data_IF_236108455190
#
_entry.id   IF_236108455190
#
_cell.length_a   1.000
_cell.length_b   1.000
_cell.length_c   1.000
_cell.angle_alpha   90.00
_cell.angle_beta   90.00
_cell.angle_gamma   90.00
#
_symmetry.space_group_name_H-M   'P 1'
#
loop_
_entity.id
_entity.type
_entity.pdbx_description
1 polymer ?
#
# COMPACT_ATOMS: atom_id res chain seq x y z
N UNK A 1 49.75 48.62 -7.38
CA UNK A 1 49.42 47.94 -6.73
C UNK A 1 48.04 47.75 -7.05
N UNK A 2 47.57 46.76 -7.98
CA UNK A 2 46.08 46.60 -8.19
C UNK A 2 46.28 45.14 -7.81
N UNK A 3 45.10 44.64 -6.92
CA UNK A 3 44.75 43.33 -6.74
C UNK A 3 43.55 42.74 -7.47
N UNK A 4 44.16 42.01 -8.34
CA UNK A 4 42.83 40.82 -9.22
C UNK A 4 42.53 40.11 -8.58
N UNK A 5 41.18 40.49 -7.74
CA UNK A 5 40.85 39.11 -7.01
C UNK A 5 40.39 38.05 -8.50
N UNK A 6 40.87 36.76 -8.37
CA UNK A 6 39.97 35.49 -8.98
C UNK A 6 38.51 35.05 -8.49
N UNK A 7 38.09 35.48 -8.68
CA UNK A 7 36.63 34.53 -8.75
C UNK A 7 36.69 33.15 -9.29
N UNK A 8 37.55 31.92 -8.28
CA UNK A 8 37.05 30.53 -8.52
C UNK A 8 35.26 30.16 -8.64
N UNK A 9 34.86 29.83 -9.91
CA UNK A 9 33.73 29.72 -10.62
C UNK A 9 33.33 28.15 -9.79
N UNK A 10 32.53 27.99 -8.76
CA UNK A 10 32.06 26.93 -7.86
C UNK A 10 30.78 26.46 -8.93
N UNK A 11 31.67 25.51 -8.93
CA UNK A 11 31.49 24.30 -9.81
C UNK A 11 30.22 23.59 -8.82
N UNK A 12 29.11 23.91 -9.03
CA UNK A 12 27.82 23.64 -8.62
C UNK A 12 27.75 21.92 -9.15
N UNK A 13 28.08 20.70 -8.71
CA UNK A 13 27.67 19.72 -9.62
C UNK A 13 26.30 19.36 -9.28
N UNK A 14 25.73 19.10 -10.17
CA UNK A 14 24.22 18.90 -10.69
C UNK A 14 24.21 17.90 -10.19
N UNK A 15 23.59 17.23 -8.83
CA UNK A 15 23.36 16.37 -7.95
C UNK A 15 22.38 15.38 -8.98
N UNK A 16 23.26 14.36 -9.32
CA UNK A 16 22.84 13.44 -10.43
C UNK A 16 21.59 12.67 -9.96
N UNK A 17 20.20 12.49 -10.74
CA UNK A 17 18.46 12.29 -10.00
C UNK A 17 17.96 11.34 -10.40
N UNK A 18 17.43 10.82 -9.95
CA UNK A 18 15.71 9.92 -11.21
C UNK A 18 15.34 11.05 -11.21
N UNK A 19 15.17 10.87 -13.13
CA UNK A 19 14.59 11.46 -14.06
C UNK A 19 13.04 11.27 -14.31
N UNK A 20 12.58 12.38 -15.31
CA UNK A 20 11.23 12.47 -15.50
C UNK A 20 11.43 12.06 -16.89
N UNK A 21 10.91 11.34 -17.80
CA UNK A 21 10.78 10.90 -19.07
C UNK A 21 9.42 11.87 -20.07
N UNK A 22 9.77 11.82 -21.11
CA UNK A 22 9.55 12.55 -22.33
C UNK A 22 8.46 11.83 -23.43
N UNK A 23 8.50 10.87 -23.34
CA UNK A 23 7.86 10.04 -24.18
C UNK A 23 6.28 10.37 -24.30
N UNK A 24 6.14 9.90 -22.48
CA UNK A 24 4.80 9.84 -22.38
C UNK A 24 4.38 10.76 -20.87
N UNK A 25 3.86 11.40 -21.23
CA UNK A 25 2.80 12.57 -20.62
C UNK A 25 2.13 11.90 -19.45
N UNK A 26 2.30 12.65 -18.01
CA UNK A 26 1.58 12.21 -16.74
C UNK A 26 0.56 13.19 -16.96
N UNK A 27 -1.10 12.19 -16.97
CA UNK A 27 -2.25 13.04 -16.57
C UNK A 27 -2.89 11.98 -15.65
N UNK A 28 -2.82 12.74 -14.40
CA UNK A 28 -3.48 11.84 -13.10
C UNK A 28 -4.99 11.63 -13.63
N UNK A 29 -6.07 10.67 -14.00
CA UNK A 29 -7.20 10.25 -13.44
C UNK A 29 -8.10 11.08 -12.57
N UNK A 30 -8.91 11.83 -12.87
CA UNK A 30 -9.78 12.53 -12.04
C UNK A 30 -10.57 11.72 -10.84
N UNK A 31 -10.01 11.92 -9.60
CA UNK A 31 -10.98 11.22 -8.08
C UNK A 31 -11.60 12.32 -7.51
N UNK A 32 -12.90 12.50 -7.31
CA UNK A 32 -14.14 12.96 -6.75
C UNK A 32 -14.03 12.78 -5.11
N UNK A 33 -14.07 12.78 -3.92
CA UNK A 33 -14.18 12.80 -2.86
C UNK A 33 -14.95 13.59 -1.90
N UNK A 34 -15.26 13.19 -0.48
CA UNK A 34 -15.75 14.26 -0.04
C UNK A 34 -15.31 14.29 1.43
N UNK A 35 -14.95 15.92 1.89
CA UNK A 35 -14.62 15.96 3.16
C UNK A 35 -15.47 16.52 4.12
N UNK A 36 -16.08 15.82 5.34
CA UNK A 36 -17.61 16.21 6.49
C UNK A 36 -17.29 17.13 7.41
N UNK A 37 -18.27 18.08 7.09
CA UNK A 37 -17.71 18.54 9.16
C UNK A 37 -18.54 17.51 10.20
N UNK A 38 -18.93 17.91 11.54
CA UNK A 38 -19.47 17.22 12.68
C UNK A 38 -21.13 17.37 12.50
N UNK A 39 -21.13 18.25 11.60
CA UNK A 39 -22.69 18.46 11.23
C UNK A 39 -23.52 18.01 10.50
N UNK A 40 -22.62 16.84 9.85
CA UNK A 40 -22.91 16.04 8.48
C UNK A 40 -22.65 16.90 7.51
N UNK A 41 -22.68 18.13 7.37
CA UNK A 41 -22.23 18.38 5.74
C UNK A 41 -20.94 18.29 5.09
N UNK A 42 -21.18 17.89 4.22
CA UNK A 42 -20.14 17.49 3.22
C UNK A 42 -19.65 18.33 2.10
N UNK A 43 -18.31 18.29 2.06
CA UNK A 43 -17.73 19.19 0.66
C UNK A 43 -17.07 18.38 -0.18
N UNK A 44 -17.44 18.77 -1.63
CA UNK A 44 -17.09 17.63 -2.43
C UNK A 44 -15.44 18.43 -2.74
N UNK A 45 -14.30 17.95 -2.99
CA UNK A 45 -12.87 17.65 -3.39
C UNK A 45 -12.51 17.13 -4.78
N UNK A 46 -12.42 17.61 -5.61
CA UNK A 46 -12.02 17.57 -6.87
C UNK A 46 -10.31 17.24 -6.68
N UNK A 47 -9.77 15.35 -6.43
CA UNK A 47 -8.68 14.98 -6.46
C UNK A 47 -8.63 14.27 -7.44
N UNK A 48 -7.28 13.86 -7.58
CA UNK A 48 -6.59 12.56 -8.41
C UNK A 48 -6.35 11.68 -8.15
N UNK A 49 -5.92 10.23 -8.83
CA UNK A 49 -4.61 9.70 -8.40
C UNK A 49 -3.39 9.36 -9.26
N UNK A 50 -2.55 8.68 -8.97
CA UNK A 50 -1.04 8.36 -9.18
C UNK A 50 -0.92 7.18 -9.01
N UNK A 51 -0.58 6.22 -10.16
CA UNK A 51 -0.19 5.38 -10.23
C UNK A 51 1.55 5.26 -9.53
N UNK A 52 1.86 3.76 -8.54
CA UNK A 52 3.03 4.01 -8.08
C UNK A 52 4.06 3.70 -9.21
N UNK A 53 5.24 4.40 -8.77
CA UNK A 53 6.54 4.46 -9.95
C UNK A 53 6.77 3.07 -9.97
N UNK A 54 7.09 1.87 -9.48
CA UNK A 54 7.34 0.82 -9.54
C UNK A 54 6.68 0.28 -10.88
N UNK A 55 5.62 0.44 -11.35
CA UNK A 55 4.80 0.06 -12.41
C UNK A 55 5.25 0.50 -13.75
N UNK A 56 5.58 2.16 -13.56
CA UNK A 56 5.93 2.61 -14.58
C UNK A 56 7.13 2.41 -15.83
N UNK A 57 7.17 2.47 -16.59
CA UNK A 57 8.15 2.16 -17.48
C UNK A 57 9.31 3.14 -17.34
N UNK A 58 10.49 2.40 -16.90
CA UNK A 58 11.74 3.20 -16.50
C UNK A 58 12.64 2.72 -17.80
N UNK A 59 13.19 3.93 -18.36
CA UNK A 59 14.00 4.00 -19.08
C UNK A 59 15.29 5.12 -19.27
N UNK A 60 16.23 4.92 -20.30
CA UNK A 60 17.18 5.88 -20.11
C UNK A 60 16.77 7.10 -20.50
N UNK A 61 17.11 8.23 -20.15
CA UNK A 61 16.46 9.41 -20.47
C UNK A 61 17.41 9.73 -21.50
N UNK A 62 18.40 9.80 -22.20
CA UNK A 62 18.41 10.45 -23.75
C UNK A 62 18.07 9.29 -25.01
N UNK A 63 17.43 8.31 -24.54
CA UNK A 63 17.26 7.20 -25.81
C UNK A 63 16.29 5.92 -24.98
N UNK A 64 15.00 5.48 -25.76
CA UNK A 64 14.32 4.15 -25.68
C UNK A 64 14.46 3.35 -25.24
N UNK A 65 15.88 2.75 -24.74
CA UNK A 65 16.49 1.57 -24.10
C UNK A 65 16.12 1.28 -22.84
N UNK A 66 14.95 0.06 -22.20
CA UNK A 66 14.54 0.12 -20.74
C UNK A 66 15.95 0.63 -19.57
N UNK A 67 15.99 0.87 -18.61
CA UNK A 67 16.62 0.72 -17.61
C UNK A 67 15.87 -0.58 -16.57
N UNK A 68 15.23 -1.45 -16.98
CA UNK A 68 14.51 -2.55 -16.19
C UNK A 68 13.77 -2.47 -17.07
N UNK A 69 13.90 -4.69 -17.60
CA UNK A 69 12.92 -5.43 -18.52
C UNK A 69 12.65 -6.34 -17.66
N UNK A 70 11.58 -7.04 -17.49
CA UNK A 70 10.60 -7.94 -17.30
C UNK A 70 10.80 -7.97 -15.61
N UNK A 71 11.61 -8.90 -14.47
CA UNK A 71 12.32 -8.07 -13.36
C UNK A 71 13.72 -8.04 -13.27
N UNK A 72 14.70 -7.74 -14.18
CA UNK A 72 15.62 -7.52 -14.38
C UNK A 72 16.30 -6.04 -14.59
N UNK A 73 16.84 -5.50 -13.87
CA UNK A 73 18.30 -4.72 -14.39
C UNK A 73 18.75 -4.49 -15.41
N UNK A 74 18.54 -3.43 -16.77
CA UNK A 74 19.29 -3.87 -17.90
C UNK A 74 21.23 -3.21 -17.70
N UNK A 75 21.91 -3.82 -16.99
CA UNK A 75 23.18 -2.92 -17.49
C UNK A 75 23.50 -2.35 -18.75
N UNK A 76 22.89 -2.17 -20.02
CA UNK A 76 23.48 -1.09 -20.57
C UNK A 76 22.97 0.00 -20.43
N UNK A 77 23.81 0.86 -19.38
CA UNK A 77 22.98 2.06 -18.91
C UNK A 77 22.65 2.29 -17.66
N UNK A 78 22.79 1.86 -16.94
CA UNK A 78 22.61 1.05 -15.65
C UNK A 78 23.04 0.61 -15.21
N UNK A 79 24.63 0.22 -15.54
CA UNK A 79 25.92 -0.97 -14.52
C UNK A 79 25.83 -0.47 -13.56
N UNK A 80 25.70 0.17 -12.42
CA UNK A 80 25.96 0.74 -11.37
C UNK A 80 24.68 1.91 -10.60
N UNK A 81 24.89 1.86 -9.65
CA UNK A 81 24.00 2.32 -8.28
C UNK A 81 23.44 3.52 -8.79
N UNK A 82 24.92 4.58 -9.41
CA UNK A 82 25.30 6.02 -9.38
C UNK A 82 24.68 6.31 -11.41
N UNK A 83 25.18 5.31 -12.07
CA UNK A 83 24.76 5.25 -13.01
C UNK A 83 22.62 5.15 -13.29
N UNK A 84 22.45 4.00 -12.58
CA UNK A 84 21.30 3.83 -12.78
C UNK A 84 20.30 5.25 -12.28
N UNK A 85 20.93 5.81 -11.61
CA UNK A 85 19.84 6.64 -10.26
C UNK A 85 19.97 7.92 -11.71
N UNK A 86 21.14 8.17 -11.76
CA UNK A 86 21.83 9.27 -12.56
C UNK A 86 20.95 9.22 -14.12
N UNK A 87 20.64 8.45 -14.73
CA UNK A 87 20.58 8.17 -15.94
C UNK A 87 19.16 7.43 -16.46
N UNK A 88 18.08 6.88 -15.47
CA UNK A 88 17.21 6.36 -15.60
C UNK A 88 15.79 7.44 -15.00
N UNK A 89 14.62 7.12 -16.32
CA UNK A 89 13.55 8.26 -16.21
C UNK A 89 12.48 7.47 -15.86
N UNK A 90 11.57 7.72 -15.19
CA UNK A 90 10.02 7.66 -15.20
C UNK A 90 9.26 8.04 -16.28
N UNK A 91 8.44 7.24 -16.94
CA UNK A 91 7.25 7.94 -17.73
C UNK A 91 6.15 8.19 -17.44
N UNK A 92 4.80 8.74 -17.64
CA UNK A 92 4.06 8.75 -17.47
C UNK A 92 3.00 7.64 -17.73
N UNK A 93 2.05 7.41 -17.82
CA UNK A 93 1.31 6.32 -17.41
C UNK A 93 -0.08 6.02 -18.64
N UNK A 94 -0.44 5.39 -19.33
CA UNK A 94 -1.53 5.47 -19.67
C UNK A 94 -2.93 4.32 -19.02
N UNK A 95 -2.93 4.87 -17.87
CA UNK A 95 -4.04 4.33 -17.02
C UNK A 95 -4.70 3.34 -17.56
N UNK A 96 -5.84 3.43 -18.42
CA UNK A 96 -6.98 2.51 -18.99
C UNK A 96 -6.14 1.77 -20.09
N UNK A 97 -5.35 2.08 -20.94
CA UNK A 97 -4.69 1.08 -21.61
C UNK A 97 -3.93 -0.28 -21.19
N UNK A 98 -2.66 0.19 -20.21
CA UNK A 98 -2.16 -0.67 -19.64
C UNK A 98 -2.28 -1.18 -18.34
N UNK A 99 -3.09 -0.54 -17.70
CA UNK A 99 -2.74 -0.56 -15.97
C UNK A 99 -4.70 -1.07 -15.51
N UNK A 100 -5.66 -0.56 -16.56
CA UNK A 100 -7.05 -1.20 -16.51
C UNK A 100 -7.89 0.08 -15.64
N UNK A 101 -6.99 1.11 -14.82
CA UNK A 101 -7.42 1.87 -14.02
C UNK A 101 -8.33 2.93 -14.84
N UNK A 102 -9.10 2.62 -14.13
CA UNK A 102 -10.34 3.96 -14.95
C UNK A 102 -11.10 4.98 -13.57
N UNK A 103 -11.29 6.11 -13.95
CA UNK A 103 -12.27 6.56 -12.67
C UNK A 103 -13.49 7.62 -13.49
N UNK A 104 -13.95 7.90 -13.04
CA UNK A 104 -15.59 8.56 -13.51
C UNK A 104 -15.82 9.38 -11.77
N UNK A 105 -15.97 11.08 -11.84
CA UNK A 105 -16.71 11.60 -10.66
C UNK A 105 -15.59 10.61 -9.58
N UNK A 106 -16.72 10.17 -8.22
CA UNK A 106 -16.28 9.51 -7.20
C UNK A 106 -15.63 8.39 -7.09
N UNK A 107 -15.76 7.13 -8.34
CA UNK A 107 -15.66 6.18 -8.57
C UNK A 107 -14.38 5.74 -9.39
N UNK A 108 -13.34 4.86 -8.62
CA UNK A 108 -12.21 4.16 -8.94
C UNK A 108 -12.70 2.77 -9.41
N UNK A 109 -11.86 2.47 -10.46
CA UNK A 109 -11.99 1.06 -10.94
C UNK A 109 -10.31 0.26 -11.17
N UNK A 110 -10.10 -0.85 -10.17
CA UNK A 110 -8.90 -1.45 -10.45
C UNK A 110 -9.30 -3.00 -10.84
N UNK A 111 -8.64 -2.83 -12.42
CA UNK A 111 -8.62 -4.41 -12.70
C UNK A 111 -7.02 -5.15 -12.60
N UNK A 112 -7.68 -6.11 -11.72
CA UNK A 112 -6.49 -7.44 -11.26
C UNK A 112 -5.31 -7.51 -12.38
N UNK A 113 -5.67 -7.75 -13.94
CA UNK A 113 -5.15 -8.32 -14.93
C UNK A 113 -5.05 -7.86 -16.33
N UNK A 114 -4.49 -6.68 -16.95
CA UNK A 114 -5.02 -5.97 -18.30
C UNK A 114 -3.97 -6.62 -19.07
N UNK A 115 -4.48 -7.32 -20.04
CA UNK A 115 -3.75 -7.31 -21.28
C UNK A 115 -3.75 -6.00 -22.46
N UNK A 116 -2.70 -5.71 -23.11
CA UNK A 116 -2.79 -4.78 -24.39
C UNK A 116 -1.72 -5.65 -25.16
N UNK A 117 -1.54 -4.93 -26.17
CA UNK A 117 -1.46 -5.53 -27.33
C UNK A 117 -0.25 -6.44 -27.59
N UNK A 118 1.16 -6.42 -26.58
CA UNK A 118 2.27 -7.23 -26.99
C UNK A 118 2.51 -7.38 -25.64
N UNK A 119 1.84 -7.19 -24.34
CA UNK A 119 1.73 -7.37 -22.47
C UNK A 119 0.85 -7.65 -22.27
N UNK A 120 0.94 -7.74 -20.61
CA UNK A 120 -0.32 -7.05 -19.97
C UNK A 120 1.08 -6.75 -18.65
N UNK A 121 -0.19 -6.55 -17.47
CA UNK A 121 -0.02 -5.96 -16.40
C UNK A 121 -1.04 -7.03 -15.22
N UNK A 122 -0.25 -6.87 -14.34
CA UNK A 122 -1.39 -7.51 -12.77
C UNK A 122 -1.02 -6.65 -11.69
N UNK A 123 -1.87 -6.55 -11.02
CA UNK A 123 -2.20 -5.03 -10.25
C UNK A 123 -2.03 -3.94 -10.04
N UNK A 124 -2.51 -3.10 -9.38
CA UNK A 124 -1.89 -1.94 -9.26
C UNK A 124 -2.23 -1.44 -8.27
N UNK A 125 -0.86 -0.43 -7.94
CA UNK A 125 -1.14 0.78 -6.84
C UNK A 125 -1.37 2.44 -6.75
N UNK A 126 -2.35 2.65 -6.54
CA UNK A 126 -2.94 3.99 -6.43
C UNK A 126 -2.64 4.85 -5.32
N UNK A 127 -2.21 6.06 -5.08
CA UNK A 127 -1.83 6.97 -4.52
C UNK A 127 -3.24 7.99 -4.36
N UNK A 128 -3.57 8.47 -3.72
CA UNK A 128 -4.91 9.87 -3.79
C UNK A 128 -3.79 11.17 -3.87
N UNK A 129 -4.58 12.24 -4.78
CA UNK A 129 -3.45 13.32 -4.86
C UNK A 129 -3.93 14.26 -4.89
N UNK A 130 -3.50 15.24 -4.08
CA UNK A 130 -4.45 16.64 -3.27
C UNK A 130 -3.71 17.68 -4.49
N UNK A 131 -2.86 17.56 -5.28
CA UNK A 131 -2.42 18.25 -6.82
C UNK A 131 -1.59 18.25 -7.31
N UNK A 132 -1.03 17.81 -8.84
CA UNK A 132 -0.43 17.27 -9.26
C UNK A 132 0.99 17.09 -8.83
N UNK A 133 1.99 17.76 -7.84
CA UNK A 133 3.01 17.23 -7.16
C UNK A 133 2.40 17.19 -5.66
N UNK A 134 1.63 16.84 -5.20
CA UNK A 134 1.47 16.15 -4.12
C UNK A 134 0.47 15.64 -3.62
N UNK A 135 0.72 14.22 -2.87
CA UNK A 135 0.15 13.29 -2.38
C UNK A 135 -1.59 14.09 -1.44
N UNK A 136 -2.32 13.84 -1.24
CA UNK A 136 -3.25 13.69 -0.17
C UNK A 136 -2.94 13.29 0.75
N UNK A 137 -2.55 14.28 1.93
CA UNK A 137 -2.53 13.56 3.57
C UNK A 137 -3.63 13.74 3.97
N UNK A 138 -3.86 12.48 5.51
CA UNK A 138 -5.09 12.52 6.06
C UNK A 138 -4.56 12.22 7.73
N UNK A 139 -5.44 12.90 8.55
CA UNK A 139 -4.75 12.26 10.31
C UNK A 139 -6.30 11.84 10.60
N UNK A 140 -5.35 10.46 11.10
CA UNK A 140 -7.05 10.00 11.33
C UNK A 140 -7.78 9.88 12.64
N UNK A 141 -6.89 10.26 13.43
CA UNK A 141 -7.65 10.74 15.37
C UNK A 141 -8.27 11.47 15.11
N UNK A 142 -9.80 10.89 15.78
CA UNK A 142 -11.05 11.75 15.95
C UNK A 142 -11.78 11.80 14.56
N UNK A 143 -11.31 11.13 13.89
CA UNK A 143 -11.85 10.79 12.26
C UNK A 143 -12.74 9.56 11.99
N UNK A 144 -13.28 9.53 11.05
CA UNK A 144 -13.91 8.34 10.27
C UNK A 144 -13.57 8.42 8.71
N UNK A 145 -13.08 7.13 8.12
CA UNK A 145 -13.48 6.89 6.54
C UNK A 145 -14.67 6.20 6.23
N UNK A 146 -14.69 6.58 5.12
CA UNK A 146 -16.43 5.74 4.62
C UNK A 146 -15.92 5.75 3.27
N UNK A 147 -16.80 4.66 2.02
CA UNK A 147 -16.85 4.16 1.45
C UNK A 147 -17.23 3.28 0.87
N UNK A 148 -17.84 3.27 -0.10
CA UNK A 148 -18.48 1.89 -0.96
C UNK A 148 -17.24 0.91 -1.73
N UNK A 149 -17.71 -0.45 -1.63
CA UNK A 149 -16.80 -1.23 -2.31
C UNK A 149 -17.85 -2.24 -2.92
N UNK A 150 -17.28 -2.27 -4.14
CA UNK A 150 -17.72 -3.63 -5.33
C UNK A 150 -16.79 -4.60 -5.38
N UNK A 151 -16.49 -5.70 -4.55
CA UNK A 151 -15.61 -6.39 -4.47
C UNK A 151 -16.19 -8.18 -5.14
N UNK A 152 -17.31 -7.96 -5.36
CA UNK A 152 -17.88 -8.99 -6.16
C UNK A 152 -17.12 -9.99 -6.75
N UNK A 153 -16.17 -9.83 -7.43
CA UNK A 153 -15.17 -10.30 -8.52
C UNK A 153 -14.36 -10.54 -7.98
N UNK A 154 -13.63 -10.22 -6.91
CA UNK A 154 -12.43 -10.52 -5.86
C UNK A 154 -12.73 -11.62 -5.19
N UNK A 155 -11.78 -12.64 -5.79
CA UNK A 155 -11.72 -13.86 -5.35
C UNK A 155 -11.08 -14.42 -4.23
N UNK A 156 -10.29 -15.63 -3.99
CA UNK A 156 -9.53 -15.70 -3.28
C UNK A 156 -7.88 -15.85 -4.16
N UNK A 157 -7.11 -15.56 -3.28
CA UNK A 157 -5.71 -15.22 -3.40
C UNK A 157 -5.70 -13.72 -4.07
N UNK A 158 -6.59 -12.93 -4.37
CA UNK A 158 -6.24 -11.48 -4.54
C UNK A 158 -7.16 -10.70 -3.26
N UNK A 159 -5.94 -9.98 -3.11
CA UNK A 159 -6.40 -8.91 -1.85
C UNK A 159 -6.62 -7.04 -2.73
N UNK A 160 -8.04 -6.89 -2.48
CA UNK A 160 -7.85 -5.66 -3.00
C UNK A 160 -8.29 -4.89 -1.58
N UNK A 161 -7.37 -3.72 -1.80
CA UNK A 161 -6.39 -3.24 -0.34
C UNK A 161 -7.24 -1.35 -0.56
N UNK A 162 -7.67 -0.78 1.02
CA UNK A 162 -7.27 0.39 0.65
C UNK A 162 -6.67 0.66 2.30
N UNK A 163 -5.68 1.56 2.49
CA UNK A 163 -4.90 1.45 3.39
C UNK A 163 -4.13 3.12 3.82
N UNK A 164 -3.20 3.34 4.70
CA UNK A 164 -2.72 4.68 4.81
C UNK A 164 -1.41 4.11 5.47
N UNK A 165 -0.29 4.78 4.57
CA UNK A 165 1.62 4.65 5.14
C UNK A 165 1.73 6.19 5.34
N UNK A 166 2.45 6.03 6.10
CA UNK A 166 3.59 7.11 6.73
C UNK A 166 3.81 7.54 5.43
N UNK A 167 3.91 7.70 3.78
CA UNK A 167 4.83 8.72 3.24
C UNK A 167 5.17 9.91 3.47
N UNK A 168 5.87 10.65 2.63
CA UNK A 168 6.53 11.75 2.36
C UNK A 168 5.49 12.43 1.46
N UNK A 169 4.88 13.20 1.82
CA UNK A 169 3.58 14.33 0.76
C UNK A 169 3.99 14.36 -0.35
N UNK A 170 5.41 14.82 -1.10
CA UNK A 170 6.14 15.39 -1.99
C UNK A 170 7.00 13.82 -3.07
N UNK A 171 6.40 12.85 -2.25
CA UNK A 171 6.98 11.57 -2.75
C UNK A 171 8.45 11.39 -2.32
N UNK A 172 8.56 11.98 -1.49
CA UNK A 172 10.04 11.80 -0.95
C UNK A 172 11.41 12.94 -1.69
N UNK A 173 11.08 13.73 -2.48
CA UNK A 173 11.78 14.80 -3.26
C UNK A 173 12.59 15.85 -2.39
N UNK A 174 12.07 16.29 -1.10
CA UNK A 174 12.81 17.22 -0.40
C UNK A 174 13.95 16.05 0.38
N UNK A 175 13.83 15.05 0.84
CA UNK A 175 14.28 14.00 1.29
C UNK A 175 15.41 13.69 0.59
N UNK A 176 15.50 13.35 -0.29
CA UNK A 176 15.81 12.93 -1.71
C UNK A 176 16.42 13.66 -2.90
N UNK A 177 17.13 14.45 -3.00
CA UNK A 177 17.07 15.31 -3.94
C UNK A 177 18.13 14.95 -5.68
N UNK A 178 17.99 13.47 -5.35
CA UNK A 178 18.21 12.61 -6.05
C UNK A 178 17.02 11.90 -6.66
N UNK A 179 15.71 12.29 -6.33
CA UNK A 179 14.82 12.01 -6.95
C UNK A 179 13.87 13.20 -7.41
N UNK A 180 13.99 13.34 -9.23
CA UNK A 180 12.86 14.14 -9.60
C UNK A 180 11.83 14.42 -9.79
N UNK A 181 11.09 12.93 -9.75
CA UNK A 181 9.64 12.63 -10.34
C UNK A 181 8.83 12.82 -9.28
N UNK A 182 9.07 12.48 -8.14
CA UNK A 182 8.36 12.87 -6.82
C UNK A 182 6.75 12.17 -6.92
N UNK A 183 6.28 12.78 -5.98
CA UNK A 183 4.80 12.54 -5.43
C UNK A 183 3.92 12.50 -7.18
N UNK A 184 4.21 13.39 -7.89
CA UNK A 184 3.76 13.26 -9.40
C UNK A 184 3.39 11.56 -10.26
N UNK A 185 5.09 11.36 -10.27
CA UNK A 185 4.82 9.65 -10.37
C UNK A 185 5.06 8.80 -9.51
N UNK A 186 4.51 8.66 -8.19
CA UNK A 186 3.87 7.64 -7.68
C UNK A 186 5.37 7.39 -6.63
N UNK A 187 6.75 8.50 -6.44
CA UNK A 187 7.43 7.86 -6.17
C UNK A 187 7.12 7.76 -4.54
N UNK A 188 8.29 7.29 -3.46
CA UNK A 188 8.48 7.36 -2.47
C UNK A 188 7.44 6.04 -1.11
N UNK A 189 7.06 5.29 -2.18
CA UNK A 189 6.32 3.96 -1.34
C UNK A 189 7.23 3.54 -0.38
N UNK A 190 6.63 3.10 0.70
CA UNK A 190 6.86 2.60 2.13
C UNK A 190 5.67 1.88 2.50
N UNK A 191 5.96 0.85 3.77
CA UNK A 191 5.14 0.05 4.38
C UNK A 191 5.99 -0.50 5.09
N UNK A 192 4.91 -0.95 5.70
CA UNK A 192 5.24 -2.02 6.94
C UNK A 192 6.12 -2.83 7.07
N UNK A 193 5.76 -3.31 5.86
CA UNK A 193 6.74 -4.94 5.42
C UNK A 193 8.24 -4.29 5.02
N UNK A 194 8.37 -3.20 4.71
CA UNK A 194 9.51 -2.82 4.49
C UNK A 194 10.05 -3.32 2.80
N UNK A 195 9.39 -3.48 2.32
CA UNK A 195 9.17 -3.61 1.08
C UNK A 195 10.70 -3.59 0.10
N UNK A 196 11.44 -4.38 -0.68
CA UNK A 196 12.86 -4.91 -0.58
C UNK A 196 12.29 -4.52 -2.55
N UNK A 197 11.40 -4.83 -3.31
CA UNK A 197 10.83 -4.87 -4.53
C UNK A 197 10.81 -3.36 -5.13
N UNK A 198 10.78 -2.39 -4.58
CA UNK A 198 10.88 -1.29 -5.15
C UNK A 198 12.27 -0.44 -5.79
N UNK A 199 12.09 -0.54 -7.23
CA UNK A 199 13.29 -0.05 -8.10
C UNK A 199 14.29 0.77 -7.48
N UNK A 200 13.69 1.85 -6.66
CA UNK A 200 13.85 3.60 -6.52
C UNK A 200 13.76 3.30 -4.33
N UNK A 201 14.70 3.16 -3.63
CA UNK A 201 14.59 3.42 -2.27
C UNK A 201 15.79 4.60 -1.82
N UNK A 202 15.25 5.58 -0.76
CA UNK A 202 16.15 6.76 -0.68
C UNK A 202 16.86 7.09 -1.98
N UNK A 203 15.74 7.29 -2.78
CA UNK A 203 16.06 8.36 -4.28
C UNK A 203 17.56 7.77 -5.23
N UNK A 204 18.12 6.27 -4.72
CA UNK A 204 18.75 5.43 -5.52
C UNK A 204 18.22 4.39 -6.05
N UNK A 205 18.60 3.95 -7.22
CA UNK A 205 18.62 2.82 -7.68
C UNK A 205 18.98 1.43 -6.90
N UNK A 206 18.10 0.43 -6.86
CA UNK A 206 17.67 -0.64 -5.82
C UNK A 206 18.32 -2.38 -6.70
N UNK A 207 19.41 -1.37 -7.58
CA UNK A 207 20.13 -2.68 -8.67
C UNK A 207 21.14 -3.61 -7.53
N UNK A 208 21.92 -2.76 -6.79
CA UNK A 208 23.02 -4.15 -5.90
C UNK A 208 22.24 -5.03 -5.40
N UNK A 209 22.73 -5.73 -5.76
CA UNK A 209 22.22 -7.76 -4.92
C UNK A 209 20.84 -7.72 -5.23
N UNK A 210 20.22 -7.09 -6.80
CA UNK A 210 19.26 -7.46 -7.09
C UNK A 210 19.09 -8.96 -7.35
N UNK A 211 17.90 -9.28 -6.68
CA UNK A 211 17.62 -10.69 -7.28
C UNK A 211 16.42 -11.00 -7.76
N UNK A 212 16.51 -11.46 -8.93
CA UNK A 212 14.65 -11.90 -9.72
C UNK A 212 13.88 -12.62 -9.03
N UNK A 213 12.39 -12.83 -9.08
CA UNK A 213 11.71 -13.35 -8.44
C UNK A 213 11.36 -14.61 -9.24
N UNK A 214 11.69 -15.95 -8.44
CA UNK A 214 11.37 -17.34 -9.35
C UNK A 214 9.75 -17.20 -9.90
N UNK A 215 9.18 -16.46 -9.14
CA UNK A 215 7.58 -17.00 -8.79
C UNK A 215 6.90 -15.34 -9.75
N UNK A 216 7.22 -14.14 -10.15
CA UNK A 216 6.95 -13.22 -10.40
C UNK A 216 7.87 -12.61 -11.45
N UNK A 217 7.54 -12.74 -13.04
CA UNK A 217 8.38 -12.19 -14.04
C UNK A 217 8.41 -10.20 -14.02
N UNK A 218 7.82 -9.99 -12.98
CA UNK A 218 7.66 -8.39 -12.99
C UNK A 218 8.33 -7.67 -11.83
N UNK A 219 8.93 -8.56 -10.99
CA UNK A 219 9.29 -8.80 -9.16
C UNK A 219 10.88 -9.07 -8.89
N UNK A 220 11.56 -8.32 -8.12
CA UNK A 220 12.50 -8.84 -7.57
C UNK A 220 12.44 -8.49 -6.21
N UNK A 221 13.76 -8.65 -5.68
CA UNK A 221 14.18 -7.43 -4.15
C UNK A 221 15.89 -7.09 -4.20
N UNK A 222 15.64 -6.04 -4.08
CA UNK A 222 17.13 -5.35 -4.03
C UNK A 222 17.81 -5.40 -2.47
N UNK A 223 18.81 -5.13 -2.73
CA UNK A 223 19.11 -4.76 -0.94
C UNK A 223 19.10 -3.82 -0.27
N UNK A 224 18.26 -2.71 -0.65
CA UNK A 224 17.56 -1.89 0.34
C UNK A 224 16.01 -2.11 0.32
N UNK A 225 15.77 -2.05 1.15
CA UNK A 225 13.80 -1.94 1.61
C UNK A 225 13.12 -0.84 2.07
N UNK A 226 12.00 -0.16 1.93
CA UNK A 226 11.29 0.81 2.03
C UNK A 226 10.66 0.59 3.38
N UNK A 227 10.41 1.10 4.25
CA UNK A 227 9.82 0.87 5.99
C UNK A 227 9.37 2.24 6.04
N UNK A 228 8.43 2.39 6.49
CA UNK A 228 7.02 3.54 7.12
C UNK A 228 5.78 2.91 7.73
N UNK A 229 5.08 3.10 9.27
CA UNK A 229 3.74 2.78 9.91
C UNK A 229 2.70 2.55 8.68
N UNK A 230 2.00 2.01 9.07
CA UNK A 230 1.02 1.35 7.94
C UNK A 230 -0.37 1.61 8.60
N UNK A 231 -1.41 1.66 8.46
CA UNK A 231 -2.73 1.33 8.70
C UNK A 231 -3.66 0.75 7.38
N UNK A 232 -3.92 -0.48 7.51
CA UNK A 232 -4.80 -1.20 7.07
C UNK A 232 -5.81 -1.15 7.21
N UNK A 233 -6.84 -0.36 6.90
CA UNK A 233 -8.30 0.01 6.82
C UNK A 233 -8.91 -1.21 6.09
N UNK A 234 -8.70 -1.28 5.08
CA UNK A 234 -9.09 -2.70 4.18
C UNK A 234 -8.33 -3.35 3.38
N UNK A 235 -8.09 -4.78 4.19
CA UNK A 235 -7.72 -5.82 3.06
C UNK A 235 -8.78 -6.64 2.53
N UNK A 236 -9.31 -6.94 2.02
CA UNK A 236 -10.16 -8.06 1.62
C UNK A 236 -10.19 -8.41 -0.16
N UNK A 237 -10.99 -9.24 0.13
CA UNK A 237 -11.78 -9.92 -1.12
C UNK A 237 -13.64 -10.31 -0.56
N UNK A 238 -13.90 -11.09 -2.12
CA UNK A 238 -15.30 -11.98 -1.62
C UNK A 238 -15.75 -12.42 -0.44
N UNK A 239 -14.60 -13.08 0.31
CA UNK A 239 -14.39 -13.81 0.82
C UNK A 239 -14.42 -13.99 2.48
N UNK A 240 -13.22 -12.73 2.51
CA UNK A 240 -12.75 -12.46 4.23
C UNK A 240 -12.45 -10.71 3.97
N UNK A 241 -12.42 -10.12 5.45
CA UNK A 241 -11.31 -8.61 5.26
C UNK A 241 -11.00 -9.11 6.50
N UNK A 242 -9.98 -8.05 6.39
CA UNK A 242 -9.27 -7.17 7.81
C UNK A 242 -8.68 -5.66 8.02
N UNK A 243 -8.89 -5.04 8.90
CA UNK A 243 -8.30 -4.15 9.39
C UNK A 243 -7.40 -4.26 10.22
N UNK A 244 -5.52 -3.95 10.15
CA UNK A 244 -4.75 -3.84 10.86
C UNK A 244 -3.66 -2.98 11.04
N UNK A 245 -3.12 -2.67 12.37
CA UNK A 245 -2.39 -1.30 13.01
C UNK A 245 -0.84 -2.14 12.61
N UNK A 246 0.22 -1.40 12.27
CA UNK A 246 0.90 -1.91 11.99
C UNK A 246 2.22 -0.74 12.17
N UNK A 247 2.95 -0.67 13.27
CA UNK A 247 4.00 0.23 13.57
C UNK A 247 5.21 -0.15 13.43
N UNK A 248 6.40 1.16 13.42
CA UNK A 248 7.61 0.73 13.12
C UNK A 248 8.54 1.99 14.09
N UNK A 249 10.02 1.49 14.29
CA UNK A 249 10.90 1.96 14.74
C UNK A 249 11.21 3.38 14.54
N UNK A 250 10.58 3.41 13.52
CA UNK A 250 10.39 4.76 13.20
C UNK A 250 9.28 5.75 12.78
N UNK A 251 8.55 7.04 12.95
CA UNK A 251 7.46 7.73 12.87
C UNK A 251 7.27 7.59 11.41
N UNK A 252 7.88 7.50 10.35
CA UNK A 252 7.93 8.18 8.95
C UNK A 252 8.87 7.61 7.96
N UNK A 253 8.93 7.45 6.94
CA UNK A 253 9.70 6.92 5.82
C UNK A 253 11.13 6.76 6.25
N UNK A 254 11.50 5.15 5.89
CA UNK A 254 13.14 4.99 6.41
C UNK A 254 13.33 3.90 5.77
N UNK A 255 14.73 4.04 4.97
CA UNK A 255 15.57 2.64 4.63
C UNK A 255 16.21 2.08 5.21
N UNK A 256 15.92 0.24 5.02
CA UNK A 256 16.58 -0.24 5.57
C UNK A 256 17.43 -1.14 5.03
N UNK A 257 18.84 -1.88 5.04
CA UNK A 257 19.43 -2.29 4.89
C UNK A 257 18.65 -4.32 4.67
N UNK A 258 19.12 -5.15 3.73
CA UNK A 258 18.99 -6.36 3.29
C UNK A 258 18.73 -7.35 4.82
N UNK A 259 19.56 -7.14 5.61
CA UNK A 259 19.89 -7.73 6.97
C UNK A 259 18.93 -7.14 7.65
N UNK A 260 18.59 -6.04 7.88
CA UNK A 260 17.85 -5.32 8.72
C UNK A 260 16.08 -5.32 8.08
N UNK A 261 15.56 -5.79 6.96
CA UNK A 261 14.77 -5.70 6.25
C UNK A 261 13.79 -7.16 6.52
N UNK A 262 13.57 -7.15 7.65
CA UNK A 262 13.44 -8.97 8.15
C UNK A 262 12.27 -9.53 7.48
N UNK A 263 11.22 -8.88 6.72
CA UNK A 263 9.60 -9.48 6.25
C UNK A 263 9.86 -10.66 5.71
N UNK A 264 11.10 -10.43 5.14
CA UNK A 264 10.81 -11.72 3.60
C UNK A 264 11.84 -13.23 3.85
N UNK A 265 11.85 -12.84 5.70
CA UNK A 265 12.90 -14.27 6.36
C UNK A 265 11.74 -14.93 7.26
N UNK A 266 11.95 -15.86 7.32
CA UNK A 266 10.75 -17.33 8.09
C UNK A 266 10.60 -16.57 9.86
N UNK A 267 9.53 -16.72 9.60
CA UNK A 267 9.02 -15.97 10.52
C UNK A 267 9.94 -16.46 12.00
N UNK A 268 9.82 -17.39 12.15
CA UNK A 268 11.14 -18.00 13.04
C UNK A 268 12.31 -17.04 13.52
N UNK A 269 12.68 -16.76 12.04
CA UNK A 269 14.12 -15.86 11.81
C UNK A 269 13.64 -13.97 11.81
N UNK A 270 12.47 -13.97 12.02
CA UNK A 270 12.52 -12.35 11.95
C UNK A 270 12.37 -12.28 12.75
N UNK A 271 13.59 -11.16 13.35
CA UNK A 271 14.00 -10.06 14.55
C UNK A 271 12.83 -9.31 14.46
N UNK A 272 13.10 -8.38 15.20
CA UNK A 272 12.15 -7.12 15.69
C UNK A 272 11.87 -6.21 14.20
N UNK A 273 12.38 -6.87 13.38
CA UNK A 273 12.88 -5.76 12.44
C UNK A 273 13.19 -4.47 12.41
N UNK A 274 12.66 -3.56 11.60
CA UNK A 274 12.43 -2.09 11.71
C UNK A 274 10.94 -1.97 11.84
N UNK A 275 9.67 -2.73 11.13
CA UNK A 275 8.34 -2.67 11.45
C UNK A 275 7.56 -3.57 11.82
N UNK A 276 6.67 -3.60 12.31
CA UNK A 276 5.70 -5.13 12.27
C UNK A 276 4.73 -5.11 11.33
N UNK A 277 5.53 -6.04 10.71
CA UNK A 277 4.70 -6.57 9.43
C UNK A 277 3.99 -7.32 8.97
N UNK A 278 3.50 -8.23 10.91
CA UNK A 278 2.43 -8.97 11.13
C UNK A 278 1.06 -7.74 11.87
N UNK A 279 1.66 -6.96 12.20
CA UNK A 279 0.35 -6.17 12.67
C UNK A 279 -0.44 -6.63 13.61
N UNK A 280 -0.98 -5.34 14.46
CA UNK A 280 -2.66 -6.35 15.21
C UNK A 280 -4.04 -6.59 14.61
N UNK A 281 -4.24 -7.00 13.94
CA UNK A 281 -5.56 -7.06 13.00
C UNK A 281 -6.81 -7.75 13.43
N UNK A 282 -7.95 -6.93 13.13
CA UNK A 282 -9.39 -7.61 13.09
C UNK A 282 -9.78 -8.01 11.86
N UNK A 283 -9.97 -9.85 12.01
CA UNK A 283 -10.50 -10.38 10.55
C UNK A 283 -11.99 -11.08 11.46
N UNK A 284 -13.08 -10.86 11.04
CA UNK A 284 -14.43 -11.00 11.48
C UNK A 284 -14.16 -13.33 11.79
N UNK A 285 -13.71 -13.43 10.44
CA UNK A 285 -13.35 -15.14 10.08
C UNK A 285 -12.58 -15.77 11.35
N UNK A 286 -11.32 -15.04 11.49
CA UNK A 286 -10.24 -14.92 12.54
C UNK A 286 -10.74 -15.32 13.59
N UNK A 287 -11.86 -14.14 14.25
CA UNK A 287 -12.13 -14.44 15.61
C UNK A 287 -13.07 -15.00 15.60
N UNK A 288 -13.82 -15.86 14.97
CA UNK A 288 -14.95 -16.82 15.34
C UNK A 288 -16.58 -16.83 14.09
N UNK A 289 -16.26 -15.66 13.82
CA UNK A 289 -17.03 -15.45 13.68
C UNK A 289 -17.38 -15.16 11.80
N UNK A 290 -17.72 -17.01 11.13
CA UNK A 290 -17.53 -17.17 10.02
C UNK A 290 -18.56 -17.10 9.01
N UNK A 291 -20.09 -16.59 9.93
CA UNK A 291 -20.77 -16.66 8.80
C UNK A 291 -21.53 -14.62 8.79
N UNK A 292 -20.43 -14.01 8.89
CA UNK A 292 -20.80 -12.61 9.14
C UNK A 292 -20.56 -12.03 7.51
N UNK A 293 -19.54 -12.36 7.04
CA UNK A 293 -19.33 -11.83 5.92
C UNK A 293 -18.56 -12.65 4.57
N UNK A 294 -19.70 -12.34 3.62
CA UNK A 294 -19.00 -13.23 2.29
C UNK A 294 -20.17 -13.86 1.19
N UNK A 295 -20.24 -14.21 0.16
CA UNK A 295 -21.50 -14.34 -0.81
C UNK A 295 -22.40 -15.37 -0.01
N UNK A 296 -23.73 -14.47 -0.27
CA UNK A 296 -25.25 -14.68 0.82
C UNK A 296 -24.88 -14.81 2.01
N UNK A 297 -24.06 -14.74 2.98
CA UNK A 297 -24.11 -14.07 4.33
C UNK A 297 -24.72 -12.62 4.97
N UNK A 298 -24.26 -12.74 6.08
CA UNK A 298 -24.60 -11.43 6.81
C UNK A 298 -24.80 -9.91 5.74
N UNK A 299 -23.64 -9.88 5.78
CA UNK A 299 -23.52 -9.01 4.65
C UNK A 299 -22.71 -9.71 3.05
N UNK A 300 -23.57 -9.21 2.93
CA UNK A 300 -23.56 -10.04 0.93
C UNK A 300 -22.71 -9.44 0.54
N UNK A 301 -21.41 -10.11 -0.02
CA UNK A 301 -20.53 -9.39 -0.74
C UNK A 301 -20.71 -9.78 -2.33
N UNK A 302 -21.87 -10.54 -2.73
CA UNK A 302 -22.67 -10.96 -4.50
C UNK A 302 -22.93 -8.89 -4.47
N UNK A 303 -22.60 -7.87 -3.84
CA UNK A 303 -23.26 -6.95 -3.66
C UNK A 303 -22.27 -5.93 -3.32
N UNK A 304 -22.58 -4.31 -3.89
CA UNK A 304 -21.75 -3.27 -3.35
C UNK A 304 -22.32 -3.43 -1.44
N UNK A 305 -21.17 -2.55 -0.92
CA UNK A 305 -21.83 -1.96 0.41
C UNK A 305 -20.71 -1.09 0.80
N UNK A 306 -21.30 -0.67 1.76
CA UNK A 306 -20.41 0.51 2.38
C UNK A 306 -19.71 0.16 3.71
N UNK A 307 -18.26 0.66 4.09
CA UNK A 307 -17.24 0.53 5.00
C UNK A 307 -17.66 1.72 5.57
N UNK A 308 -17.16 2.08 6.90
CA UNK A 308 -17.32 2.44 7.86
C UNK A 308 -15.73 2.65 8.98
N UNK A 309 -15.13 3.34 8.92
CA UNK A 309 -14.22 2.83 9.94
C UNK A 309 -13.71 4.09 10.81
N UNK A 310 -13.96 3.75 12.21
CA UNK A 310 -13.65 5.41 12.79
C UNK A 310 -12.36 5.05 14.09
N UNK A 311 -11.66 6.26 13.92
CA UNK A 311 -10.39 5.85 14.61
C UNK A 311 -10.41 7.13 16.39
N UNK A 312 -10.45 6.61 17.09
CA UNK A 312 -10.37 7.10 18.61
C UNK A 312 -8.98 6.86 18.69
N UNK A 313 -8.73 7.80 19.96
CA UNK A 313 -7.32 7.33 20.56
C UNK A 313 -7.28 5.82 21.01
N UNK A 314 -8.75 5.48 21.98
CA UNK A 314 -8.26 3.96 22.65
C UNK A 314 -8.66 2.93 21.92
N UNK A 315 -9.10 3.61 20.56
CA UNK A 315 -9.82 2.25 19.74
C UNK A 315 -10.16 2.47 18.62
N UNK A 316 -10.17 1.30 16.68
CA UNK A 316 -10.38 1.86 15.86
C UNK A 316 -11.42 0.40 15.91
N UNK A 317 -12.69 1.32 15.56
CA UNK A 317 -14.12 0.26 14.66
C UNK A 317 -14.28 0.64 13.06
N UNK A 318 -15.28 -0.70 13.25
CA UNK A 318 -15.97 -0.35 11.74
C UNK A 318 -17.15 -1.13 11.73
N UNK A 319 -18.16 -0.30 10.85
CA UNK A 319 -19.46 -1.19 10.83
C UNK A 319 -19.57 -0.96 8.84
N UNK A 320 -20.41 -2.20 8.66
CA UNK A 320 -20.84 -2.23 7.55
C UNK A 320 -21.93 -1.71 6.86
N UNK A 321 -22.65 -0.89 6.09
CA UNK A 321 -23.73 -0.55 5.31
C UNK A 321 -23.90 -1.42 4.03
N UNK A 322 -24.87 -2.03 4.01
CA UNK A 322 -25.40 -2.90 3.13
C UNK A 322 -27.35 -2.51 3.13
N UNK A 323 -27.75 -2.17 1.74
CA UNK A 323 -29.05 -1.85 1.29
C UNK A 323 -29.55 -1.02 2.67
N UNK A 324 -28.77 0.11 2.65
CA UNK A 324 -29.35 1.10 4.15
C UNK A 324 -29.21 -0.01 5.46
N UNK A 325 -29.14 -0.77 5.91
CA UNK A 325 -28.82 -1.29 7.02
C UNK A 325 -27.47 -1.43 7.24
N UNK A 326 -27.26 -1.18 8.99
CA UNK A 326 -26.49 -1.30 9.59
C UNK A 326 -25.88 -2.24 9.98
N UNK A 327 -24.46 -2.52 9.87
CA UNK A 327 -23.92 -4.21 10.48
C UNK A 327 -22.90 -3.85 11.14
N UNK A 328 -22.89 -3.91 12.64
CA UNK A 328 -21.45 -4.07 13.19
C UNK A 328 -20.89 -4.86 13.27
N UNK A 329 -19.47 -4.62 12.90
CA UNK A 329 -18.33 -5.75 13.15
C UNK A 329 -18.38 -7.31 14.69
N UNK A 330 -18.95 -8.21 14.23
CA UNK A 330 -19.19 -8.94 15.71
C UNK A 330 -18.06 -9.03 16.55
N UNK A 331 -18.12 -9.47 17.95
CA UNK A 331 -17.14 -9.16 18.75
C UNK A 331 -16.58 -10.51 18.72
N UNK A 332 -15.26 -10.81 18.89
CA UNK A 332 -14.54 -12.24 19.20
C UNK A 332 -15.59 -13.25 19.83
N UNK A 333 -15.22 -14.71 19.39
CA UNK A 333 -16.06 -15.44 20.19
C UNK A 333 -15.02 -16.48 20.94
N UNK A 334 -13.76 -16.04 21.40
CA UNK A 334 -12.82 -16.42 21.89
C UNK A 334 -13.28 -15.63 23.48
N UNK A 335 -13.11 -16.48 24.83
CA UNK A 335 -13.13 -15.95 26.06
C UNK A 335 -12.59 -15.22 26.59
N UNK A 336 -11.13 -15.38 25.76
CA UNK A 336 -9.54 -14.59 26.37
C UNK A 336 -9.48 -13.67 25.76
N UNK A 337 -10.32 -12.92 24.67
CA UNK A 337 -10.51 -11.70 24.14
C UNK A 337 -11.21 -10.64 24.02
N UNK A 338 -11.14 -9.04 24.29
CA UNK A 338 -11.83 -8.13 24.83
C UNK A 338 -13.53 -8.80 23.87
N UNK A 339 -14.86 -8.29 25.03
CA UNK A 339 -16.03 -8.77 24.11
C UNK A 339 -17.02 -7.53 23.12
N UNK A 340 -15.32 -7.32 22.61
CA UNK A 340 -16.05 -6.01 21.58
C UNK A 340 -15.54 -5.65 20.26
N UNK A 341 -15.96 -5.79 19.20
CA UNK A 341 -15.20 -5.61 18.17
C UNK A 341 -14.16 -4.37 17.93
N UNK A 342 -13.03 -5.30 17.31
CA UNK A 342 -12.09 -3.89 16.68
C UNK A 342 -10.91 -3.94 17.47
N UNK A 343 -9.64 -2.76 16.97
CA UNK A 343 -8.37 -2.92 17.74
C UNK A 343 -8.85 -2.00 18.67
N UNK A 344 -7.93 -2.56 19.44
CA UNK A 344 -7.52 -1.47 20.77
C UNK A 344 -6.28 -2.12 21.78
N UNK A 345 -5.75 -1.52 22.74
CA UNK A 345 -4.79 -2.02 23.18
C UNK A 345 -4.72 -3.22 24.12
N UNK A 346 -6.04 -3.75 24.73
CA UNK A 346 -6.33 -4.85 25.18
C UNK A 346 -6.50 -6.16 23.96
N UNK A 347 -6.82 -5.57 23.09
CA UNK A 347 -7.17 -6.57 21.78
C UNK A 347 -6.03 -7.38 21.27
N UNK A 348 -5.51 -5.93 20.76
CA UNK A 348 -3.47 -6.24 20.32
C UNK A 348 -2.63 -6.81 21.60
N UNK A 349 -2.70 -6.56 22.23
CA UNK A 349 -1.77 -7.52 23.51
C UNK A 349 -2.50 -8.96 23.64
N UNK A 350 -3.81 -9.02 23.69
CA UNK A 350 -4.21 -10.66 23.90
C UNK A 350 -4.34 -11.60 22.64
N UNK A 351 -4.23 -11.27 21.68
CA UNK A 351 -4.41 -11.71 20.35
C UNK A 351 -3.10 -12.38 20.19
N UNK A 352 -1.97 -12.11 20.49
CA UNK A 352 -1.57 -12.84 19.98
C UNK A 352 -0.56 -14.04 20.76
N UNK A 353 -0.57 -13.44 22.43
CA UNK A 353 -0.99 -14.78 23.18
C UNK A 353 -2.03 -15.66 22.89
N UNK A 354 -2.91 -15.49 22.44
CA UNK A 354 -4.54 -16.54 21.95
C UNK A 354 -3.64 -17.30 20.55
N UNK A 355 -3.40 -16.43 19.71
CA UNK A 355 -3.04 -17.55 18.60
C UNK A 355 -1.68 -17.76 18.40
N UNK A 356 -0.90 -17.76 19.99
CA UNK A 356 0.62 -17.97 19.87
C UNK A 356 1.61 -17.84 18.93
N UNK A 357 1.09 -16.21 18.72
CA UNK A 357 1.93 -15.63 17.83
C UNK A 357 3.07 -14.16 18.10
N UNK A 358 4.01 -13.99 17.82
CA UNK A 358 4.86 -13.24 18.67
C UNK A 358 4.32 -11.72 18.79
N UNK A 359 4.29 -11.49 19.70
CA UNK A 359 3.61 -9.66 19.58
C UNK A 359 4.29 -8.61 19.61
N UNK A 360 5.35 -8.60 17.74
CA UNK A 360 6.29 -7.41 17.44
C UNK A 360 5.45 -6.16 17.72
N UNK A 361 4.11 -5.83 17.77
CA UNK A 361 3.53 -4.65 17.65
C UNK A 361 3.91 -3.84 19.36
N UNK A 362 4.03 -4.95 20.42
CA UNK A 362 4.55 -4.33 22.00
C UNK A 362 5.87 -4.31 21.83
N UNK A 363 6.58 -5.06 21.04
CA UNK A 363 8.11 -5.09 21.10
C UNK A 363 8.33 -3.67 20.60
N UNK A 364 7.73 -2.98 20.00
CA UNK A 364 8.22 -1.56 18.70
C UNK A 364 6.83 -0.61 19.27
N UNK A 365 6.84 -1.07 20.76
CA UNK A 365 6.10 0.55 21.52
C UNK A 365 4.80 0.54 21.61
N UNK A 366 3.91 -0.38 21.15
CA UNK A 366 2.44 -1.01 21.30
C UNK A 366 1.86 0.08 20.78
N UNK A 367 0.62 0.24 21.37
CA UNK A 367 -0.58 1.05 21.47
C UNK A 367 -0.19 2.93 21.31
N UNK A 368 1.10 3.12 22.22
CA UNK A 368 1.40 4.36 22.37
C UNK A 368 2.03 4.47 20.78
N UNK A 369 2.71 3.84 20.02
CA UNK A 369 3.20 3.94 18.89
C UNK A 369 1.95 4.14 17.89
N UNK A 370 1.37 2.89 17.67
CA UNK A 370 0.16 2.96 16.93
C UNK A 370 -0.50 4.71 16.94
N UNK A 371 -1.07 5.35 18.60
CA UNK A 371 -1.61 6.59 18.49
C UNK A 371 -0.76 7.60 17.96
N UNK A 372 0.94 7.50 17.66
CA UNK A 372 2.17 8.33 17.35
C UNK A 372 2.04 8.58 15.80
N UNK A 373 2.12 7.03 15.67
CA UNK A 373 2.37 6.96 14.22
C UNK A 373 1.43 7.06 12.94
N UNK A 374 0.01 6.57 13.76
CA UNK A 374 -0.78 6.22 12.37
C UNK A 374 -1.94 7.25 13.05
N UNK A 375 -2.15 7.35 14.15
CA UNK A 375 -3.58 8.31 14.51
C UNK A 375 -2.98 9.86 14.39
N UNK A 376 -2.04 10.07 14.45
CA UNK A 376 -1.57 11.57 14.25
C UNK A 376 -0.77 12.12 13.85
N UNK A 377 -0.28 11.28 12.80
CA UNK A 377 0.55 11.54 11.51
C UNK A 377 -0.26 11.79 10.40
N UNK A 378 0.28 13.06 8.97
CA UNK A 378 -0.28 12.64 8.12
C UNK A 378 0.18 11.72 7.41
N UNK A 379 -0.99 11.12 7.06
CA UNK A 379 -0.81 9.52 6.14
C UNK A 379 -1.16 9.95 4.88
N UNK A 380 -0.24 8.88 3.79
CA UNK A 380 -1.19 9.02 2.62
C UNK A 380 -2.17 7.75 2.19
N UNK A 381 -3.35 8.25 1.59
CA UNK A 381 -4.13 6.78 1.09
C UNK A 381 -3.84 5.94 -0.18
N UNK A 382 -3.73 4.89 0.11
CA UNK A 382 -3.42 3.57 -1.10
C UNK A 382 -4.49 2.88 -1.50
N UNK A 383 -4.60 3.02 -2.78
CA UNK A 383 -5.63 1.88 -3.00
C UNK A 383 -4.92 0.87 -3.95
N UNK A 384 -5.10 -0.48 -4.05
CA UNK A 384 -4.50 -1.34 -4.65
C UNK A 384 -5.28 -2.29 -4.50
N UNK A 385 -4.96 -3.21 -6.20
CA UNK A 385 -5.52 -4.35 -6.14
C UNK A 385 -3.99 -5.55 -6.76
N UNK A 386 -4.17 -6.39 -5.90
CA UNK A 386 -3.17 -7.75 -5.89
C UNK A 386 -3.14 -8.82 -6.05
N UNK A 387 -1.91 -10.02 -6.04
CA UNK A 387 -2.02 -11.01 -5.80
C UNK A 387 -0.55 -11.75 -4.76
N UNK A 388 -0.77 -11.84 -3.35
CA UNK A 388 0.44 -12.23 -2.83
C UNK A 388 1.24 -13.72 -3.90
N UNK A 389 2.31 -13.42 -4.17
CA UNK A 389 3.10 -14.45 -4.97
C UNK A 389 3.94 -14.94 -4.25
N UNK A 390 4.22 -14.42 -2.59
CA UNK A 390 5.04 -15.19 -1.82
C UNK A 390 4.34 -16.29 -1.75
N UNK A 391 4.78 -18.11 -1.84
CA UNK A 391 4.74 -18.91 -1.14
C UNK A 391 4.17 -19.01 0.19
N UNK A 392 3.17 -19.78 1.10
CA UNK A 392 2.19 -20.14 0.14
C UNK A 392 1.46 -18.69 -0.17
N UNK A 393 0.40 -18.80 -0.99
CA UNK A 393 0.14 -17.37 -1.30
C UNK A 393 -1.16 -17.02 -0.95
N UNK A 394 -1.52 -16.07 -0.16
CA UNK A 394 -2.57 -15.03 0.66
C UNK A 394 -2.96 -16.03 2.06
N UNK A 395 -2.30 -17.47 2.20
CA UNK A 395 -3.33 -18.03 3.27
C UNK A 395 -3.27 -17.45 4.56
N UNK A 396 -2.79 -16.58 5.20
CA UNK A 396 -3.69 -15.62 6.17
C UNK A 396 -4.52 -15.11 6.31
N UNK A 397 -5.05 -14.45 5.08
CA UNK A 397 -6.16 -13.91 4.64
C UNK A 397 -7.23 -14.61 4.45
N UNK A 398 -7.46 -15.60 3.55
CA UNK A 398 -8.40 -15.91 3.20
C UNK A 398 -8.43 -17.38 3.17
N UNK A 399 -7.30 -17.95 3.37
CA UNK A 399 -7.08 -19.79 3.50
C UNK A 399 -6.64 -20.20 4.96
N UNK A 400 -6.45 -21.23 5.57
CA UNK A 400 -5.89 -21.43 6.43
C UNK A 400 -4.36 -21.52 6.56
N UNK A 401 -3.73 -20.18 6.89
CA UNK A 401 -2.82 -19.36 7.26
C UNK A 401 -2.35 -21.05 7.85
N UNK A 402 -0.70 -21.20 7.32
CA UNK A 402 -0.14 -22.21 8.13
C UNK A 402 0.48 -22.03 9.92
N UNK A 403 -0.65 -21.61 10.81
CA UNK A 403 0.31 -21.40 12.30
C UNK A 403 -1.14 -22.26 12.82
N UNK A 404 -1.14 -23.76 13.19
CA UNK A 404 -1.47 -24.60 13.64
C UNK A 404 -3.01 -25.17 13.28
N UNK A 405 -2.95 -25.23 12.00
CA UNK A 405 -4.13 -26.58 11.17
C UNK A 405 -3.58 -26.98 10.12
N UNK A 406 -2.97 -27.82 9.81
CA UNK A 406 -3.27 -28.89 8.62
C UNK A 406 -4.21 -28.79 7.65
N UNK A 407 -5.19 -27.84 6.93
CA UNK A 407 -5.59 -28.61 5.90
C UNK A 407 -5.22 -28.05 4.35
N UNK A 408 -5.03 -28.56 3.53
CA UNK A 408 -4.76 -28.12 1.94
C UNK A 408 -5.75 -27.15 1.58
N UNK A 409 -5.51 -26.07 0.97
CA UNK A 409 -6.02 -25.58 -0.53
C UNK A 409 -4.77 -25.71 -1.27
N UNK A 410 -3.82 -26.57 -2.17
CA UNK A 410 -3.41 -26.06 -2.71
C UNK A 410 -4.07 -26.34 -4.33
N UNK A 411 -3.94 -25.12 -5.55
CA UNK A 411 -3.94 -24.96 -6.77
C UNK A 411 -5.07 -24.11 -7.02
N UNK A 412 -4.78 -22.71 -7.22
CA UNK A 412 -6.19 -22.08 -8.06
C UNK A 412 -5.31 -20.85 -8.36
N UNK A 413 -4.06 -20.13 -8.49
CA UNK A 413 -3.27 -19.37 -9.17
C UNK A 413 -3.14 -19.38 -10.20
N UNK A 414 -2.83 -20.68 -11.06
CA UNK A 414 -2.63 -21.15 -12.27
C UNK A 414 -4.09 -20.78 -13.29
N UNK A 415 -5.27 -20.93 -12.33
CA UNK A 415 -6.45 -20.70 -13.07
C UNK A 415 -6.96 -19.19 -13.63
N UNK A 416 -6.48 -18.32 -13.46
CA UNK A 416 -6.61 -16.84 -13.84
C UNK A 416 -7.09 -16.97 -15.30
N UNK A 417 -7.33 -17.57 -16.18
CA UNK A 417 -7.25 -17.76 -17.23
C UNK A 417 -8.74 -16.65 -18.08
N UNK A 418 -9.13 -15.63 -18.46
CA UNK A 418 -10.29 -15.22 -19.16
C UNK A 418 -10.99 -14.44 -18.19
N UNK A 419 -10.74 -14.40 -16.75
CA UNK A 419 -11.85 -13.25 -16.19
C UNK A 419 -11.28 -12.24 -15.50
N UNK A 420 -11.63 -11.13 -16.09
CA UNK A 420 -11.01 -10.02 -16.02
C UNK A 420 -11.82 -9.11 -14.18
N UNK A 421 -11.44 -9.62 -13.22
CA UNK A 421 -11.38 -9.22 -11.61
C UNK A 421 -11.64 -7.85 -11.86
N UNK A 422 -12.77 -7.02 -11.34
CA UNK A 422 -12.12 -5.71 -11.09
C UNK A 422 -13.09 -5.03 -9.87
N UNK A 423 -12.26 -4.46 -9.16
CA UNK A 423 -12.85 -3.71 -7.45
C UNK A 423 -13.08 -2.35 -8.25
N UNK A 424 -14.33 -1.78 -7.87
CA UNK A 424 -14.96 -0.44 -7.70
C UNK A 424 -14.86 0.66 -6.54
N UNK A 425 -14.48 0.89 -6.20
CA UNK A 425 -14.34 1.71 -4.76
C UNK A 425 -15.11 3.27 -5.08
N UNK A 426 -15.88 3.53 -4.36
CA UNK A 426 -16.51 5.05 -4.31
C UNK A 426 -16.28 5.64 -2.87
N UNK A 427 -15.23 6.61 -2.83
CA UNK A 427 -14.96 7.37 -2.04
C UNK A 427 -16.04 8.39 -1.56
N UNK A 428 -17.34 7.88 -0.52
CA UNK A 428 -18.59 8.63 -0.15
C UNK A 428 -17.84 9.76 0.64
N UNK A 429 -16.98 9.76 1.79
CA UNK A 429 -16.86 10.73 2.93
C UNK A 429 -15.09 9.79 3.58
N UNK A 430 -14.14 10.72 3.59
CA UNK A 430 -13.38 10.75 4.08
C UNK A 430 -12.87 11.74 5.15
N UNK A 431 -13.96 12.37 6.18
CA UNK A 431 -13.56 12.34 7.41
C UNK A 431 -15.01 13.20 7.79
N UNK A 432 -15.33 12.61 9.27
CA UNK A 432 -15.96 13.51 9.75
C UNK A 432 -15.37 13.83 11.11
N UNK A 433 -15.49 15.06 11.53
CA UNK A 433 -14.95 15.57 12.60
C UNK A 433 -15.67 15.53 13.52
N UNK A 434 -15.05 14.99 15.13
CA UNK A 434 -15.79 14.94 16.03
C UNK A 434 -17.04 13.86 16.79
N UNK A 435 -15.95 12.64 17.05
CA UNK A 435 -16.62 11.77 17.88
C UNK A 435 -16.65 11.99 19.42
#
# INVERSE_FOLDING_TARGET
MHWSLLTSPLALGLAAAQQVGKYENEIHPTLQWSSCGADGSCKKVDGGVTIDADFRWLHRVDNPGSCFDGNTWNDRGCDSVDNCTANCALEGADYVRSYGVKTSADTLSQRFRTNFDFAYNVGSRLFLMESQHRYQTFTLRDNELAFDVDLSTVECGINSALYFVSMDADGGMARYPTNAAGAEYGTGYCDASCTRSVKFVGGKANREGWIPSETDEFSGKGNLGSCCPQFSVWNSNAHSFSMSSHVCVKDGPHVCSAGDCLYNEPYAERGPGRCDATGCSYNPYRMGNKEFYGKGKTVDTAQKFTVVTQFTATKVTQFLVQNNTRFDIPAPTFTDLPREAGLSRDMCVKQFDLFAERDIMSELGGWEHHQSQLLDQPLVMVMSIGADVSTPPFLPFDGLGVYGALVEYQVWADRVDGQSLTVHLNILHAFIMNL
#
